data_IF_864118662992
#
_entry.id   IF_864118662992
#
_cell.length_a   1.000
_cell.length_b   1.000
_cell.length_c   1.000
_cell.angle_alpha   90.00
_cell.angle_beta   90.00
_cell.angle_gamma   90.00
#
_symmetry.space_group_name_H-M   'P 1'
#
loop_
_entity.id
_entity.type
_entity.pdbx_description
1 polymer ?
#
# COMPACT_ATOMS: atom_id res chain seq x y z
N UNK A 1 15.21 12.15 -42.38
CA UNK A 1 15.33 11.17 -41.03
C UNK A 1 14.88 12.15 -39.78
N UNK A 2 13.66 12.14 -39.75
CA UNK A 2 13.39 12.36 -38.18
C UNK A 2 12.31 12.12 -37.72
N UNK A 3 12.79 11.22 -36.92
CA UNK A 3 11.89 10.01 -35.98
C UNK A 3 11.51 10.95 -34.60
N UNK A 4 10.28 11.33 -34.92
CA UNK A 4 9.59 12.20 -33.80
C UNK A 4 8.68 10.79 -32.87
N UNK A 5 9.91 10.16 -32.21
CA UNK A 5 9.17 9.27 -31.18
C UNK A 5 7.71 9.96 -30.16
N UNK A 6 6.31 10.19 -30.76
CA UNK A 6 5.68 10.57 -29.81
C UNK A 6 5.60 9.45 -28.88
N UNK A 7 5.73 10.16 -27.62
CA UNK A 7 5.47 9.72 -26.34
C UNK A 7 4.18 8.73 -26.26
N UNK A 8 3.95 7.64 -26.75
CA UNK A 8 2.48 7.23 -26.24
C UNK A 8 2.30 6.79 -24.43
N UNK A 9 1.15 7.55 -24.32
CA UNK A 9 0.46 8.00 -22.71
C UNK A 9 0.53 6.07 -22.27
N UNK A 10 0.92 5.78 -21.09
CA UNK A 10 1.00 4.35 -20.63
C UNK A 10 -0.66 3.79 -21.24
N UNK A 11 -1.51 2.89 -21.97
CA UNK A 11 -2.73 2.37 -21.93
C UNK A 11 -2.88 1.83 -21.01
N UNK A 12 -3.58 2.34 -19.87
CA UNK A 12 -3.81 1.16 -19.21
C UNK A 12 -4.81 0.48 -19.38
N UNK A 13 -4.59 -0.53 -19.45
CA UNK A 13 -5.78 -1.57 -19.87
C UNK A 13 -6.36 -2.10 -19.00
N UNK A 14 -7.56 -1.49 -18.70
CA UNK A 14 -8.48 -1.68 -17.63
C UNK A 14 -8.85 -3.25 -17.68
N UNK A 15 -8.94 -3.63 -18.91
CA UNK A 15 -9.21 -4.94 -19.25
C UNK A 15 -8.77 -6.05 -18.92
N UNK A 16 -7.18 -5.39 -18.05
CA UNK A 16 -6.42 -6.62 -17.38
C UNK A 16 -7.12 -6.64 -15.75
N UNK A 17 -7.93 -5.50 -15.62
CA UNK A 17 -8.26 -5.59 -14.28
C UNK A 17 -9.76 -5.77 -14.06
N UNK A 18 -10.60 -6.30 -15.16
CA UNK A 18 -11.85 -6.95 -15.41
C UNK A 18 -12.18 -8.58 -14.80
N UNK A 19 -11.05 -9.24 -15.26
CA UNK A 19 -10.78 -10.75 -15.06
C UNK A 19 -9.88 -11.23 -13.69
N UNK A 20 -10.60 -11.41 -12.83
CA UNK A 20 -10.72 -11.44 -11.09
C UNK A 20 -11.79 -11.15 -10.17
N UNK A 21 -12.83 -10.45 -10.57
CA UNK A 21 -13.58 -9.98 -9.57
C UNK A 21 -15.17 -11.05 -10.13
N UNK A 22 -14.29 -12.37 -10.12
CA UNK A 22 -15.87 -13.07 -9.40
C UNK A 22 -16.27 -12.20 -8.22
N UNK A 23 -17.32 -11.78 -7.98
CA UNK A 23 -18.20 -11.12 -6.93
C UNK A 23 -18.83 -12.77 -5.99
N UNK A 24 -18.09 -13.46 -5.50
CA UNK A 24 -18.67 -14.75 -4.70
C UNK A 24 -19.45 -13.88 -3.50
N UNK A 25 -20.72 -13.86 -3.86
CA UNK A 25 -21.76 -13.66 -3.08
C UNK A 25 -20.91 -14.17 -1.46
N UNK A 26 -21.29 -13.05 -0.84
CA UNK A 26 -20.42 -13.81 1.00
C UNK A 26 -21.22 -14.37 1.46
N UNK A 27 -21.23 -15.20 1.50
CA UNK A 27 -21.57 -15.97 2.98
C UNK A 27 -21.33 -15.55 3.87
N UNK A 28 -22.29 -15.64 5.34
CA UNK A 28 -22.09 -14.72 6.25
C UNK A 28 -21.42 -15.40 7.35
N UNK A 29 -19.82 -15.32 6.95
CA UNK A 29 -18.95 -16.27 7.65
C UNK A 29 -18.59 -14.94 8.99
N UNK A 30 -19.37 -15.30 10.16
CA UNK A 30 -18.46 -16.24 11.30
C UNK A 30 -17.48 -14.74 11.65
N UNK A 31 -18.35 -13.50 12.31
CA UNK A 31 -17.48 -12.64 13.42
C UNK A 31 -16.03 -13.15 13.68
N UNK A 32 -15.45 -12.12 13.11
CA UNK A 32 -14.45 -11.48 13.71
C UNK A 32 -13.17 -12.66 14.61
N UNK A 33 -12.93 -13.48 13.40
CA UNK A 33 -11.60 -14.16 13.89
C UNK A 33 -10.18 -13.29 14.60
N UNK A 34 -10.16 -13.71 15.91
CA UNK A 34 -8.52 -12.88 15.98
C UNK A 34 -7.35 -12.44 15.27
N UNK A 35 -6.96 -13.42 14.52
CA UNK A 35 -5.89 -13.40 13.37
C UNK A 35 -6.62 -12.20 12.42
N UNK A 36 -7.66 -12.89 11.72
CA UNK A 36 -8.06 -11.28 10.70
C UNK A 36 -8.15 -9.85 11.41
N UNK A 37 -8.31 -9.98 12.86
CA UNK A 37 -8.33 -8.38 13.12
C UNK A 37 -6.56 -8.19 13.26
N UNK A 38 -6.06 -9.15 13.66
CA UNK A 38 -4.49 -8.87 13.34
C UNK A 38 -3.45 -8.45 12.12
N UNK A 39 -4.25 -9.04 11.26
CA UNK A 39 -3.71 -8.91 9.96
C UNK A 39 -4.50 -7.25 9.35
N UNK A 40 -5.50 -7.20 9.52
CA UNK A 40 -5.75 -5.57 9.54
C UNK A 40 -5.39 -4.78 10.46
N UNK A 41 -5.04 -4.86 11.57
CA UNK A 41 -3.97 -3.93 12.22
C UNK A 41 -2.57 -3.73 11.78
N UNK A 42 -2.05 -4.96 11.43
CA UNK A 42 -0.58 -4.99 10.73
C UNK A 42 -0.89 -4.45 9.51
N UNK A 43 -1.65 -4.39 8.78
CA UNK A 43 -2.18 -3.78 7.10
C UNK A 43 -2.27 -2.07 7.58
N UNK A 44 -2.98 -1.60 8.71
CA UNK A 44 -2.91 -0.56 8.73
C UNK A 44 -2.39 0.46 9.47
N UNK A 45 -1.17 -0.20 10.15
CA UNK A 45 0.26 0.26 10.45
C UNK A 45 0.73 0.31 9.25
N UNK A 46 1.03 -1.09 8.38
CA UNK A 46 1.80 -0.77 7.03
C UNK A 46 1.64 0.85 6.16
N UNK A 47 0.15 0.97 6.23
CA UNK A 47 -0.49 1.82 5.20
C UNK A 47 -0.41 3.71 6.07
N UNK A 48 -0.10 3.51 7.06
CA UNK A 48 0.43 4.44 8.51
C UNK A 48 1.20 4.99 7.84
N UNK A 49 3.08 4.25 7.89
CA UNK A 49 4.40 4.29 7.77
C UNK A 49 4.74 4.54 6.30
N UNK A 50 4.17 4.07 5.33
CA UNK A 50 4.27 4.61 4.22
C UNK A 50 3.97 5.75 3.60
N UNK A 51 2.20 6.43 4.58
CA UNK A 51 2.26 7.31 4.16
C UNK A 51 3.24 8.43 4.35
N UNK A 52 3.69 8.02 6.50
CA UNK A 52 4.72 8.72 6.61
C UNK A 52 6.17 9.16 5.64
N UNK A 53 6.62 8.06 5.71
CA UNK A 53 7.42 7.97 4.33
C UNK A 53 7.36 8.85 2.89
N UNK A 54 5.84 9.06 2.53
CA UNK A 54 5.73 9.59 1.59
C UNK A 54 5.82 11.23 1.85
N UNK A 55 5.63 11.42 3.03
CA UNK A 55 5.44 12.64 3.61
C UNK A 55 7.41 13.43 3.84
N UNK A 56 7.30 12.46 4.38
CA UNK A 56 9.14 12.80 4.82
C UNK A 56 10.47 13.02 3.28
N UNK A 57 9.89 12.31 2.46
CA UNK A 57 10.32 12.56 1.19
C UNK A 57 9.61 13.84 0.64
N UNK A 58 8.39 14.42 0.82
CA UNK A 58 7.98 15.48 0.34
C UNK A 58 8.41 16.78 0.93
N UNK A 59 8.83 16.21 2.12
CA UNK A 59 8.95 17.41 3.40
C UNK A 59 10.99 17.88 3.50
N UNK A 60 11.55 16.94 3.19
CA UNK A 60 12.68 16.89 3.18
C UNK A 60 13.72 17.18 1.95
N UNK A 61 12.69 17.52 0.75
CA UNK A 61 13.35 18.37 -0.16
C UNK A 61 14.41 17.14 -1.38
N UNK A 62 14.10 15.72 -0.35
CA UNK A 62 15.17 15.15 -0.64
C UNK A 62 15.91 14.99 -2.68
N UNK A 63 15.25 15.68 -3.27
CA UNK A 63 15.25 15.57 -4.77
C UNK A 63 14.31 15.60 -5.55
N UNK A 64 14.34 16.62 -7.02
CA UNK A 64 13.45 16.88 -8.05
C UNK A 64 14.22 14.93 -8.96
N UNK A 65 13.11 14.09 -8.32
CA UNK A 65 12.96 12.80 -9.23
C UNK A 65 12.29 12.63 -10.31
N UNK A 66 13.07 11.75 -10.77
CA UNK A 66 12.03 11.63 -12.22
C UNK A 66 10.71 10.50 -12.17
N UNK A 67 9.90 10.32 -13.50
CA UNK A 67 8.83 9.62 -12.47
C UNK A 67 9.05 8.57 -12.27
N UNK A 68 9.69 7.44 -12.80
CA UNK A 68 9.91 6.32 -12.68
C UNK A 68 10.97 5.73 -11.73
N UNK A 69 11.76 6.73 -10.84
CA UNK A 69 12.40 6.36 -9.59
C UNK A 69 11.28 7.21 -8.50
N UNK A 70 10.48 7.91 -8.68
CA UNK A 70 9.02 8.37 -7.81
C UNK A 70 8.60 6.74 -7.52
N UNK A 71 8.25 6.47 -8.49
CA UNK A 71 7.39 4.62 -9.10
C UNK A 71 8.10 3.66 -8.09
N UNK A 72 9.46 3.35 -8.46
CA UNK A 72 10.52 2.62 -7.88
C UNK A 72 10.49 2.70 -6.30
N UNK A 73 10.57 4.10 -6.09
CA UNK A 73 10.62 4.35 -4.30
C UNK A 73 9.36 4.10 -3.62
N UNK A 74 8.20 4.28 -4.78
CA UNK A 74 6.84 3.89 -3.77
C UNK A 74 6.60 2.57 -3.49
N UNK A 75 7.43 1.66 -4.68
CA UNK A 75 7.14 0.22 -4.27
C UNK A 75 8.34 -0.09 -2.91
N UNK A 76 9.39 0.38 -2.99
CA UNK A 76 10.45 0.16 -1.78
C UNK A 76 9.60 0.68 -0.70
N UNK A 77 9.35 1.79 -0.10
CA UNK A 77 8.64 2.21 0.79
C UNK A 77 7.31 1.50 1.03
N UNK A 78 6.69 0.83 0.49
CA UNK A 78 5.48 -0.08 0.50
C UNK A 78 6.32 -1.59 1.11
N UNK A 79 7.22 -2.20 1.19
CA UNK A 79 7.74 -3.03 1.30
C UNK A 79 8.82 -3.01 2.70
N UNK A 80 9.09 -1.87 3.06
CA UNK A 80 9.59 -1.05 3.91
C UNK A 80 8.57 -1.14 5.06
N UNK A 81 7.15 -0.53 4.31
CA UNK A 81 6.33 -0.38 5.55
C UNK A 81 5.86 -1.80 6.04
N UNK A 82 5.24 -2.55 5.17
CA UNK A 82 5.49 -4.03 5.24
C UNK A 82 6.50 -4.85 6.60
N UNK A 83 7.20 -4.59 6.20
CA UNK A 83 8.35 -5.06 7.01
C UNK A 83 8.48 -4.82 8.42
N UNK A 84 8.72 -3.17 8.56
CA UNK A 84 8.43 -2.78 9.91
C UNK A 84 7.26 -2.67 10.71
N UNK A 85 5.98 -3.22 10.07
CA UNK A 85 4.52 -3.06 10.43
C UNK A 85 4.42 -4.73 11.52
N UNK A 86 5.14 -5.90 10.17
CA UNK A 86 5.43 -6.94 10.79
C UNK A 86 6.54 -7.23 12.29
N UNK A 87 7.76 -6.49 11.84
CA UNK A 87 8.71 -6.68 13.11
C UNK A 87 8.75 -6.06 14.72
N UNK A 88 8.76 -4.79 14.14
CA UNK A 88 8.69 -4.11 15.14
C UNK A 88 7.92 -2.56 15.42
N UNK A 89 6.47 -2.41 14.49
CA UNK A 89 5.99 -1.50 14.49
C UNK A 89 5.68 -0.50 15.31
N UNK A 90 5.27 0.49 15.26
CA UNK A 90 5.17 1.75 15.61
C UNK A 90 4.40 1.72 17.41
N UNK A 91 3.47 0.59 17.52
CA UNK A 91 2.84 0.78 18.36
C UNK A 91 0.94 0.71 18.48
N UNK A 92 0.96 0.77 17.26
CA UNK A 92 -0.57 1.20 16.23
C UNK A 92 -1.68 -0.12 16.43
N UNK A 93 -0.78 -1.09 15.96
CA UNK A 93 -1.39 -2.72 15.49
C UNK A 93 -1.91 -3.17 16.87
N UNK A 94 -1.45 -2.97 17.99
CA UNK A 94 -1.07 -3.25 19.60
C UNK A 94 -2.27 -2.25 20.30
N UNK A 95 -1.85 -1.43 19.44
CA UNK A 95 -3.20 -0.74 20.49
C UNK A 95 -4.82 -1.18 19.69
N UNK A 96 -4.43 -0.94 18.36
CA UNK A 96 -5.97 -1.12 17.86
C UNK A 96 -6.22 -2.66 18.24
N UNK A 97 -5.61 -3.98 18.34
CA UNK A 97 -5.95 -4.75 19.19
C UNK A 97 -6.37 -4.84 20.61
N UNK A 98 -5.88 -3.83 21.21
CA UNK A 98 -6.06 -3.61 22.99
C UNK A 98 -7.30 -2.54 22.62
N UNK A 99 -7.72 -2.20 21.92
CA UNK A 99 -9.09 -1.66 22.28
C UNK A 99 -10.62 -1.56 21.21
N UNK A 100 -10.13 -2.56 19.67
CA UNK A 100 -10.78 -2.57 18.80
C UNK A 100 -12.23 -3.60 19.02
N UNK A 101 -11.91 -4.70 21.38
CA UNK A 101 -13.22 -4.81 21.33
C UNK A 101 -13.61 -4.24 22.14
N UNK A 102 -13.36 -2.85 22.43
CA UNK A 102 -14.04 -2.07 23.44
C UNK A 102 -15.51 -1.45 22.84
#
# INVERSE_FOLDING_TARGET
>A
MSDTLKITKPVVDYGLLSKGAEQTVAKPEAKNSPDKMQKVAEDFEALFIFNMLKELEKTAHLTKKGYAEETYMSVVYQKVSEFISKKSGLGIKEFLLRYGER
#
